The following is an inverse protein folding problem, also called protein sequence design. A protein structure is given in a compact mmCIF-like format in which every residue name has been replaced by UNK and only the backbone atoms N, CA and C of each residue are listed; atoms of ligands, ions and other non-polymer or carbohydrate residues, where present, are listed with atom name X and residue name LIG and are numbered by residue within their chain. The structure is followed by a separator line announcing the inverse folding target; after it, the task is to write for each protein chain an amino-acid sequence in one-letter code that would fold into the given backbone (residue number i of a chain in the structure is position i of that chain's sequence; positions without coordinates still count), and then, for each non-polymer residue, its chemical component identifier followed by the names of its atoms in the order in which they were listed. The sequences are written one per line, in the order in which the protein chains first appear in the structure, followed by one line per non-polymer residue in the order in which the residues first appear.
data_IF_302416996501
#
_entry.id   IF_302416996501
#
_cell.length_a   1.000
_cell.length_b   1.000
_cell.length_c   1.000
_cell.angle_alpha   90.00
_cell.angle_beta   90.00
_cell.angle_gamma   90.00
#
_symmetry.space_group_name_H-M   'P 1'
#
loop_
_entity.id
_entity.type
_entity.pdbx_description
1 polymer ?
#
# COMPACT_ATOMS: atom_id res chain seq x y z
N UNK A 1 1.64 -6.48 -4.90
CA UNK A 1 2.50 -6.35 -5.96
C UNK A 1 1.67 -5.29 -6.97
N UNK A 2 2.36 -3.78 -7.15
CA UNK A 2 1.73 -2.82 -7.43
C UNK A 2 2.66 -2.51 -8.66
N UNK A 3 2.04 -2.27 -9.25
CA UNK A 3 2.81 -1.08 -10.80
C UNK A 3 3.20 0.27 -10.61
N UNK A 4 4.18 0.63 -10.91
CA UNK A 4 4.94 1.89 -10.80
C UNK A 4 4.22 3.14 -10.70
N UNK A 5 3.34 3.02 -11.91
CA UNK A 5 1.88 4.10 -11.93
C UNK A 5 1.02 4.23 -10.93
N UNK A 6 1.07 2.79 -10.09
CA UNK A 6 -0.37 3.08 -8.85
C UNK A 6 0.50 3.03 -7.67
N UNK A 7 1.98 2.96 -7.88
CA UNK A 7 2.99 2.87 -6.59
C UNK A 7 2.58 4.72 -5.92
N UNK A 8 2.36 5.62 -7.02
CA UNK A 8 2.20 6.84 -6.29
C UNK A 8 0.78 7.10 -6.08
N UNK A 9 -0.07 6.33 -6.06
CA UNK A 9 -1.28 6.31 -5.04
C UNK A 9 -1.33 5.70 -3.76
N UNK A 10 -0.17 4.69 -3.17
CA UNK A 10 -0.06 4.29 -2.14
C UNK A 10 -0.35 5.32 -1.07
N UNK A 11 -0.86 5.19 0.05
CA UNK A 11 -0.45 5.57 1.02
C UNK A 11 0.88 5.15 1.55
N UNK A 12 1.46 6.59 1.99
CA UNK A 12 2.48 6.15 3.03
C UNK A 12 2.54 6.43 4.59
N UNK A 13 2.14 5.42 5.23
CA UNK A 13 2.07 5.23 6.87
C UNK A 13 3.44 5.73 7.37
N UNK A 14 3.10 7.08 8.21
CA UNK A 14 4.64 7.27 8.95
C UNK A 14 4.34 6.63 10.49
N UNK A 15 5.52 5.76 9.87
CA UNK A 15 5.65 4.94 11.33
C UNK A 15 6.26 5.76 12.09
N UNK A 16 6.32 5.60 13.63
CA UNK A 16 7.18 6.52 14.25
C UNK A 16 8.78 5.81 15.00
N UNK A 17 9.07 5.93 13.19
CA UNK A 17 10.94 5.90 12.79
C UNK A 17 11.83 6.00 14.32
N UNK A 18 12.63 5.07 14.83
CA UNK A 18 13.59 6.07 15.66
C UNK A 18 14.49 7.16 14.42
N UNK A 19 14.26 8.79 15.15
CA UNK A 19 15.15 9.61 14.43
C UNK A 19 16.81 9.37 13.86
N UNK A 20 16.54 9.02 12.35
CA UNK A 20 18.21 8.89 12.02
C UNK A 20 18.69 7.72 11.90
N UNK A 21 18.27 6.13 11.38
CA UNK A 21 18.48 5.57 10.52
C UNK A 21 17.71 4.93 9.93
N UNK A 22 17.34 4.74 8.36
CA UNK A 22 16.76 3.87 7.25
C UNK A 22 15.08 4.48 7.44
N UNK A 23 14.62 5.76 7.70
CA UNK A 23 12.81 5.72 7.82
C UNK A 23 12.89 6.31 5.98
N UNK A 24 12.84 4.76 5.06
CA UNK A 24 11.91 4.83 3.91
C UNK A 24 10.82 6.03 3.96
N UNK A 25 10.41 5.76 4.58
CA UNK A 25 8.66 7.24 4.93
C UNK A 25 8.80 8.74 4.56
N UNK A 26 10.54 8.78 4.50
CA UNK A 26 10.93 10.38 4.55
C UNK A 26 10.39 10.64 3.25
N UNK A 27 9.93 11.61 2.97
CA UNK A 27 9.40 12.63 1.57
C UNK A 27 10.16 13.83 1.30
N UNK A 28 11.45 13.62 0.06
CA UNK A 28 11.69 14.57 -0.01
C UNK A 28 11.47 16.30 0.01
N UNK A 29 9.78 16.37 -0.07
CA UNK A 29 9.21 17.56 0.10
C UNK A 29 8.85 17.49 1.84
N UNK A 30 10.00 17.71 2.80
CA UNK A 30 9.46 17.64 3.86
C UNK A 30 9.06 16.68 5.39
N UNK A 31 10.23 16.46 5.50
CA UNK A 31 10.37 15.15 6.64
C UNK A 31 9.21 16.11 7.76
N UNK A 32 9.27 15.33 8.80
CA UNK A 32 8.94 15.63 10.06
C UNK A 32 9.17 17.20 10.59
N UNK A 33 8.40 18.31 10.57
CA UNK A 33 8.56 19.82 10.73
C UNK A 33 9.71 20.28 12.24
N UNK A 34 10.31 20.32 12.41
CA UNK A 34 10.84 20.01 13.70
C UNK A 34 10.27 21.47 14.43
N UNK A 35 9.42 21.26 15.55
CA UNK A 35 8.54 22.32 16.23
C UNK A 35 6.80 21.67 15.69
N UNK A 36 6.84 21.10 14.87
CA UNK A 36 5.16 20.59 14.87
C UNK A 36 4.66 19.51 15.64
N UNK A 37 3.70 20.45 16.24
CA UNK A 37 2.67 19.28 17.25
C UNK A 37 2.61 18.28 16.34
N UNK A 38 2.37 17.35 16.38
CA UNK A 38 2.04 16.14 15.78
C UNK A 38 0.77 15.27 16.75
N UNK A 39 0.28 15.90 18.10
CA UNK A 39 -0.80 15.35 18.13
C UNK A 39 -1.96 16.30 17.48
N UNK A 40 -1.50 17.38 17.48
CA UNK A 40 -2.62 18.28 16.19
C UNK A 40 -2.47 17.94 15.09
N UNK A 41 -1.25 17.88 14.02
CA UNK A 41 -1.03 17.29 12.91
C UNK A 41 -1.31 15.88 12.13
N UNK A 42 -1.08 15.20 13.29
CA UNK A 42 -0.82 13.48 13.17
C UNK A 42 -2.18 13.04 12.97
N UNK A 43 -3.36 13.78 12.96
CA UNK A 43 -4.68 13.55 12.38
C UNK A 43 -4.79 13.33 11.31
N UNK A 44 -3.92 13.83 10.36
CA UNK A 44 -4.39 14.10 8.85
C UNK A 44 -3.50 12.75 7.82
N UNK A 45 -2.67 12.48 8.96
CA UNK A 45 -2.07 11.33 8.21
C UNK A 45 -1.80 10.03 8.58
N UNK A 46 -2.53 9.89 9.66
CA UNK A 46 -2.50 8.80 10.82
C UNK A 46 -3.35 8.24 9.86
N UNK A 47 -3.01 6.28 9.72
CA UNK A 47 -3.70 5.32 8.93
C UNK A 47 -4.96 4.94 9.86
N UNK A 48 -6.15 5.90 9.27
CA UNK A 48 -7.36 5.22 10.38
C UNK A 48 -8.29 3.96 9.47
N UNK A 49 -8.41 2.71 10.32
CA UNK A 49 -8.96 1.18 9.90
C UNK A 49 -10.09 1.36 8.68
N UNK A 50 -10.81 2.44 9.87
CA UNK A 50 -11.88 2.07 10.45
C UNK A 50 -13.07 3.50 8.78
N UNK A 51 -12.32 4.89 8.57
CA UNK A 51 -13.01 5.15 7.65
C UNK A 51 -12.40 5.18 5.85
N UNK A 52 -11.67 4.11 6.03
CA UNK A 52 -11.19 3.86 4.68
C UNK A 52 -11.63 2.57 3.99
N UNK A 53 -12.55 3.06 2.64
CA UNK A 53 -13.28 2.02 2.55
C UNK A 53 -12.42 0.68 1.50
N UNK A 54 -12.44 -0.49 2.33
CA UNK A 54 -12.03 -1.88 1.97
C UNK A 54 -12.79 -2.08 1.23
N UNK A 55 -12.05 -2.19 -0.31
CA UNK A 55 -12.50 -2.97 -1.63
C UNK A 55 -12.92 -4.38 -1.35
N UNK A 56 -13.74 -5.42 -2.03
CA UNK A 56 -13.75 -6.57 -1.95
C UNK A 56 -12.56 -7.32 -3.22
N UNK A 57 -12.08 -8.19 -3.00
CA UNK A 57 -11.17 -8.94 -4.19
C UNK A 57 -12.09 -9.31 -5.57
N UNK A 58 -11.81 -8.80 -6.61
CA UNK A 58 -13.15 -9.31 -7.69
C UNK A 58 -12.74 -10.58 -8.16
N UNK A 59 -11.44 -11.50 -7.44
CA UNK A 59 -11.49 -12.86 -7.80
C UNK A 59 -11.58 -14.01 -6.91
N UNK A 60 -11.26 -13.67 -5.27
CA UNK A 60 -11.78 -14.50 -4.30
C UNK A 60 -12.48 -13.94 -3.62
N UNK A 61 -13.13 -12.59 -3.66
CA UNK A 61 -14.31 -12.17 -2.80
C UNK A 61 -14.08 -11.70 -1.15
N UNK A 62 -12.77 -11.76 -1.11
CA UNK A 62 -12.19 -11.70 0.36
C UNK A 62 -12.25 -10.08 0.89
N UNK A 63 -11.93 -9.65 1.73
CA UNK A 63 -11.98 -8.00 1.55
C UNK A 63 -10.75 -7.66 1.84
N UNK A 64 -10.06 -6.83 1.06
CA UNK A 64 -9.11 -6.42 0.48
C UNK A 64 -8.19 -5.03 1.76
N UNK A 65 -6.74 -5.43 2.70
CA UNK A 65 -6.74 -5.20 3.39
C UNK A 65 -5.88 -3.81 3.19
N UNK A 66 -5.39 -2.84 1.72
CA UNK A 66 -5.00 -1.73 1.23
C UNK A 66 -5.81 -0.92 0.72
N UNK A 67 -6.49 -0.09 0.94
CA UNK A 67 -7.41 1.09 0.17
C UNK A 67 -7.11 1.34 -1.07
N UNK A 68 -7.94 1.15 -1.89
CA UNK A 68 -8.07 1.26 -3.54
C UNK A 68 -7.76 0.27 -4.31
N UNK A 69 -7.32 -1.19 -3.59
CA UNK A 69 -6.60 -2.12 -4.17
C UNK A 69 -8.33 -2.69 -4.54
N UNK A 70 -8.20 -3.56 -6.15
CA UNK A 70 -9.42 -4.66 -6.03
C UNK A 70 -8.97 -5.92 -5.93
N UNK A 71 -7.78 -6.22 -5.66
CA UNK A 71 -7.69 -7.70 -5.34
C UNK A 71 -6.54 -7.73 -4.36
N UNK A 72 -6.95 -9.01 -3.80
CA UNK A 72 -6.21 -9.35 -2.60
C UNK A 72 -4.42 -9.90 -3.19
N UNK A 73 -3.80 -10.07 -1.66
CA UNK A 73 -1.91 -9.95 -2.27
C UNK A 73 -2.17 -10.92 -3.18
N UNK A 74 -2.64 -12.51 -2.34
CA UNK A 74 -2.23 -13.86 -2.86
C UNK A 74 -3.23 -13.86 -4.33
N UNK A 75 -4.25 -12.86 -4.65
CA UNK A 75 -4.51 -13.29 -6.39
C UNK A 75 -4.19 -12.72 -7.21
N UNK A 76 -3.45 -11.28 -6.31
CA UNK A 76 -2.61 -10.16 -7.23
C UNK A 76 -1.28 -11.38 -7.52
N UNK A 77 -0.77 -11.65 -6.79
CA UNK A 77 0.65 -13.01 -7.05
C UNK A 77 0.03 -13.85 -7.67
N UNK A 78 -0.65 -14.96 -7.66
CA UNK A 78 -1.20 -15.62 -8.66
C UNK A 78 -1.06 -15.75 -10.07
N UNK A 79 -1.93 -14.69 -10.68
CA UNK A 79 -1.87 -14.17 -10.97
C UNK A 79 -0.99 -13.02 -11.76
N UNK A 80 -0.24 -12.41 -11.45
CA UNK A 80 1.01 -11.48 -11.49
C UNK A 80 0.61 -10.29 -12.16
N UNK A 81 -0.46 -10.23 -11.21
CA UNK A 81 -1.46 -8.77 -11.46
C UNK A 81 -0.77 -7.56 -10.56
N UNK A 82 -1.06 -6.29 -10.64
CA UNK A 82 -1.67 -5.31 -9.71
C UNK A 82 -2.19 -5.11 -9.48
N UNK A 83 -2.55 -5.37 -7.81
CA UNK A 83 -3.19 -5.36 -7.01
C UNK A 83 -4.29 -4.26 -7.12
N UNK A 84 -4.17 -3.17 -7.70
CA UNK A 84 -5.27 -2.29 -8.02
C UNK A 84 -5.51 -1.83 -9.09
N UNK A 85 -4.28 -1.76 -10.31
CA UNK A 85 -5.20 -1.60 -11.48
C UNK A 85 -5.45 -2.56 -12.37
N UNK A 86 -5.62 -4.34 -11.83
CA UNK A 86 -5.01 -5.28 -12.68
C UNK A 86 -4.09 -5.55 -13.56
N UNK A 87 -3.61 -4.98 -14.05
CA UNK A 87 -2.32 -5.13 -15.31
C UNK A 87 -1.31 -5.98 -15.06
N UNK A 88 -1.43 -6.50 -16.10
CA UNK A 88 -0.13 -7.43 -15.81
C UNK A 88 1.46 -6.98 -15.28
N UNK A 89 1.67 -7.87 -14.56
CA UNK A 89 3.23 -7.23 -14.32
C UNK A 89 4.13 -8.26 -14.79
N UNK A 90 4.16 -9.66 -14.96
CA UNK A 90 4.67 -10.51 -15.77
C UNK A 90 4.47 -12.15 -16.35
N UNK A 91 4.34 -12.65 -17.40
CA UNK A 91 4.29 -14.11 -17.93
C UNK A 91 4.17 -15.00 -16.75
N UNK A 92 3.24 -15.65 -16.63
CA UNK A 92 3.40 -16.85 -15.62
C UNK A 92 3.29 -18.30 -16.16
N UNK A 93 3.14 -18.50 -17.41
CA UNK A 93 3.33 -19.65 -18.17
C UNK A 93 4.46 -20.52 -17.58
N UNK A 94 5.42 -19.93 -16.96
CA UNK A 94 6.79 -20.81 -17.00
C UNK A 94 6.88 -21.11 -15.26
N UNK A 95 6.00 -20.09 -14.53
CA UNK A 95 6.22 -19.32 -13.14
C UNK A 95 5.12 -20.29 -12.25
N UNK A 96 4.95 -21.20 -11.15
CA UNK A 96 4.22 -21.64 -10.43
C UNK A 96 4.09 -20.96 -9.17
N UNK A 97 3.73 -19.92 -8.90
CA UNK A 97 3.34 -18.78 -8.01
C UNK A 97 2.54 -19.50 -7.49
N UNK A 98 2.96 -19.65 -6.15
CA UNK A 98 1.53 -20.77 -5.18
C UNK A 98 2.31 -19.26 -4.12
N UNK A 99 0.45 -18.75 -3.92
CA UNK A 99 0.31 -18.25 -2.49
C UNK A 99 -0.29 -18.92 -1.25
N UNK A 100 0.16 -19.64 -0.16
CA UNK A 100 -0.79 -20.35 1.26
C UNK A 100 -1.70 -19.51 1.80
#
# INVERSE_FOLDING_TARGET
MVCEKCEKKLGRVITPDPWKSGARNTVESGGRKVGENKALSGSKARFNPYTAKFETCKICRQKVHQAGSHYCQSCAYKKAICAMCGKKLMSTKNYKQSAT
#
